data_IF_223976516970
#
_entry.id   IF_223976516970
#
_cell.length_a   1.000
_cell.length_b   1.000
_cell.length_c   1.000
_cell.angle_alpha   90.00
_cell.angle_beta   90.00
_cell.angle_gamma   90.00
#
_symmetry.space_group_name_H-M   'P 1'
#
loop_
_entity.id
_entity.type
_entity.pdbx_description
1 polymer ?
#
# COMPACT_ATOMS: atom_id res chain seq x y z
N UNK A 1 -26.31 5.31 18.62
CA UNK A 1 -26.26 3.97 18.94
C UNK A 1 -27.05 2.88 17.57
N UNK A 2 -27.96 2.76 17.83
CA UNK A 2 -29.29 2.07 16.56
C UNK A 2 -28.51 2.27 15.34
N UNK A 3 -28.10 3.44 14.75
CA UNK A 3 -28.21 4.22 13.18
C UNK A 3 -26.68 3.27 12.30
N UNK A 4 -26.05 3.34 13.72
CA UNK A 4 -24.55 2.89 13.27
C UNK A 4 -24.86 0.93 13.21
N UNK A 5 -24.92 0.49 14.12
CA UNK A 5 -25.33 -0.83 14.28
C UNK A 5 -26.63 -1.27 12.87
N UNK A 6 -27.55 -0.67 12.63
CA UNK A 6 -28.33 -0.93 11.48
C UNK A 6 -27.98 -0.84 10.44
N UNK A 7 -26.90 0.40 9.85
CA UNK A 7 -26.28 0.72 8.99
C UNK A 7 -25.10 -0.09 8.72
N UNK A 8 -23.93 -1.51 10.06
CA UNK A 8 -23.04 -2.18 9.95
C UNK A 8 -24.10 -3.24 8.95
N UNK A 9 -25.30 -3.52 9.49
CA UNK A 9 -25.64 -4.42 8.50
C UNK A 9 -26.25 -4.24 7.23
N UNK A 10 -25.77 -3.13 6.73
CA UNK A 10 -25.79 -2.77 5.64
C UNK A 10 -24.60 -2.89 4.68
N UNK A 11 -23.72 -3.43 5.53
CA UNK A 11 -21.88 -3.53 4.48
C UNK A 11 -22.46 -4.47 3.39
N UNK A 12 -23.32 -5.24 3.97
CA UNK A 12 -22.95 -6.46 2.88
C UNK A 12 -24.20 -6.54 2.07
N UNK A 13 -24.70 -5.46 1.79
CA UNK A 13 -25.83 -5.34 0.55
C UNK A 13 -25.28 -5.92 -0.75
N UNK A 14 -25.91 -6.40 -1.34
CA UNK A 14 -25.80 -6.37 -2.78
C UNK A 14 -25.91 -5.87 -3.31
N UNK A 15 -26.38 -4.39 -3.44
CA UNK A 15 -26.93 -3.43 -3.62
C UNK A 15 -25.80 -2.01 -3.43
N UNK A 16 -24.70 -2.08 -4.31
CA UNK A 16 -23.17 -1.55 -4.36
C UNK A 16 -22.82 -0.35 -3.77
N UNK A 17 -24.43 0.48 -4.15
CA UNK A 17 -24.56 1.84 -3.82
C UNK A 17 -24.94 2.25 -2.42
N UNK A 18 -25.95 1.23 -1.49
CA UNK A 18 -26.61 1.04 -0.54
C UNK A 18 -25.14 0.59 0.21
N UNK A 19 -24.47 -0.52 -0.08
CA UNK A 19 -22.90 -0.90 0.70
C UNK A 19 -22.17 0.72 0.53
N UNK A 20 -21.97 0.75 -0.77
CA UNK A 20 -20.69 2.39 -0.51
C UNK A 20 -22.02 3.73 0.31
N UNK A 21 -22.43 3.80 0.35
CA UNK A 21 -23.05 4.92 0.91
C UNK A 21 -23.27 4.51 2.53
N UNK A 22 -23.50 3.14 3.26
CA UNK A 22 -24.06 3.00 4.54
C UNK A 22 -22.21 3.16 4.95
N UNK A 23 -21.26 2.46 3.99
CA UNK A 23 -20.01 2.51 4.44
C UNK A 23 -19.44 4.47 5.04
N UNK A 24 -20.27 5.14 3.75
CA UNK A 24 -20.16 6.21 4.14
C UNK A 24 -20.46 7.11 5.19
N UNK A 25 -21.57 6.61 5.82
CA UNK A 25 -22.38 7.38 6.77
C UNK A 25 -21.82 6.54 8.14
N UNK A 26 -21.80 5.36 8.24
CA UNK A 26 -20.86 4.74 9.37
C UNK A 26 -19.31 5.48 9.33
N UNK A 27 -18.39 5.42 8.36
CA UNK A 27 -17.57 6.29 8.67
C UNK A 27 -17.26 7.87 9.44
N UNK A 28 -18.66 8.54 9.27
CA UNK A 28 -18.78 10.14 9.14
C UNK A 28 -19.41 9.71 10.88
N UNK A 29 -20.36 8.95 11.11
CA UNK A 29 -20.88 8.39 12.29
C UNK A 29 -19.39 7.68 13.19
N UNK A 30 -18.22 7.01 13.00
CA UNK A 30 -17.58 7.29 13.79
C UNK A 30 -16.69 8.18 13.92
N UNK A 31 -16.25 8.81 12.80
CA UNK A 31 -15.56 10.48 13.04
C UNK A 31 -16.36 11.23 13.93
N UNK A 32 -17.68 11.66 13.85
CA UNK A 32 -18.83 11.58 14.61
C UNK A 32 -18.10 11.53 16.71
N UNK A 33 -18.04 10.08 16.54
CA UNK A 33 -17.47 9.53 17.96
C UNK A 33 -16.45 9.78 18.60
N UNK A 34 -15.23 9.77 17.84
CA UNK A 34 -13.81 10.03 17.83
C UNK A 34 -13.56 11.37 18.12
N UNK A 35 -14.43 12.21 17.12
CA UNK A 35 -14.23 13.89 18.14
C UNK A 35 -14.59 14.04 19.15
N UNK A 36 -16.23 13.10 20.03
CA UNK A 36 -16.26 13.15 21.55
C UNK A 36 -15.39 12.24 22.17
N UNK A 37 -14.38 11.99 21.58
CA UNK A 37 -13.19 11.07 22.81
C UNK A 37 -13.09 9.38 22.61
N UNK A 38 -14.52 8.76 21.75
CA UNK A 38 -14.43 7.24 21.77
C UNK A 38 -14.35 6.81 20.25
N UNK A 39 -13.62 6.02 20.74
CA UNK A 39 -13.96 5.07 19.33
C UNK A 39 -15.12 3.88 19.23
N UNK A 40 -15.64 3.76 17.67
CA UNK A 40 -17.36 2.95 18.46
C UNK A 40 -16.94 1.97 18.64
N UNK A 41 -17.38 1.16 19.83
CA UNK A 41 -16.61 -0.15 20.04
C UNK A 41 -17.85 -1.70 19.20
N UNK A 42 -18.48 -0.71 18.69
CA UNK A 42 -19.67 -1.59 17.84
C UNK A 42 -18.79 -1.61 16.14
N UNK A 43 -18.64 -0.23 15.98
CA UNK A 43 -17.39 -0.61 14.91
C UNK A 43 -15.91 -1.41 14.69
N UNK A 44 -15.45 -1.16 15.84
CA UNK A 44 -13.96 -1.52 15.93
C UNK A 44 -14.21 -2.80 16.23
N UNK A 45 -15.03 -3.73 16.75
CA UNK A 45 -15.04 -5.27 16.85
C UNK A 45 -15.81 -5.45 15.65
N UNK A 46 -16.46 -5.33 14.94
CA UNK A 46 -17.17 -5.09 13.33
C UNK A 46 -15.64 -5.28 12.61
N UNK A 47 -15.00 -4.28 12.27
CA UNK A 47 -13.80 -3.94 11.51
C UNK A 47 -13.06 -5.25 12.40
N UNK A 48 -12.54 -5.38 13.37
CA UNK A 48 -11.38 -6.84 13.92
C UNK A 48 -11.91 -7.69 13.62
N UNK A 49 -13.38 -8.42 13.29
CA UNK A 49 -13.89 -9.55 13.09
C UNK A 49 -13.82 -9.72 11.98
N UNK A 50 -14.18 -8.58 10.44
CA UNK A 50 -13.71 -9.04 9.14
C UNK A 50 -12.46 -8.68 8.75
N UNK A 51 -11.45 -8.18 9.19
CA UNK A 51 -10.03 -8.47 9.56
C UNK A 51 -9.78 -10.03 9.56
N UNK A 52 -10.64 -10.71 10.25
CA UNK A 52 -10.23 -12.13 10.64
C UNK A 52 -10.58 -12.96 9.44
N UNK A 53 -11.72 -12.88 8.60
CA UNK A 53 -12.18 -13.01 7.73
C UNK A 53 -11.44 -13.45 6.19
N UNK A 54 -11.37 -14.24 5.30
CA UNK A 54 -10.88 -14.73 3.83
C UNK A 54 -11.79 -13.33 3.34
N UNK A 55 -10.71 -13.01 1.97
CA UNK A 55 -11.07 -11.78 1.19
C UNK A 55 -13.03 -12.14 0.78
N UNK A 56 -13.72 -10.77 0.50
CA UNK A 56 -14.74 -10.63 0.35
C UNK A 56 -15.60 -8.97 0.85
N UNK A 57 -17.03 -9.43 0.49
CA UNK A 57 -17.13 -8.26 0.97
C UNK A 57 -17.03 -7.63 2.31
N UNK A 58 -17.00 -8.59 3.48
CA UNK A 58 -16.96 -8.07 4.94
C UNK A 58 -15.96 -7.17 4.78
N UNK A 59 -14.33 -8.02 4.39
CA UNK A 59 -13.68 -6.92 4.17
C UNK A 59 -13.58 -6.01 3.45
N UNK A 60 -13.79 -6.04 2.39
CA UNK A 60 -13.79 -4.43 1.78
C UNK A 60 -14.64 -3.34 2.23
N UNK A 61 -15.52 -3.46 3.03
CA UNK A 61 -16.30 -2.50 3.77
C UNK A 61 -15.77 -1.87 4.65
N UNK A 62 -15.07 -3.17 5.41
CA UNK A 62 -14.02 -3.16 6.57
C UNK A 62 -12.92 -1.97 5.76
N UNK A 63 -12.51 -2.19 5.18
CA UNK A 63 -11.16 -1.39 4.43
C UNK A 63 -11.33 -0.10 4.52
N UNK A 64 -12.72 -0.40 3.51
CA UNK A 64 -13.00 1.41 2.92
C UNK A 64 -13.40 1.98 3.80
N UNK A 65 -14.20 1.03 4.99
CA UNK A 65 -14.63 2.41 6.20
C UNK A 65 -13.32 2.85 7.10
N UNK A 66 -12.69 1.71 6.87
CA UNK A 66 -10.93 2.14 7.97
C UNK A 66 -10.72 3.40 7.09
N UNK A 67 -10.16 2.76 5.66
CA UNK A 67 -9.38 3.86 4.98
C UNK A 67 -10.21 5.06 4.27
N UNK A 68 -11.36 5.86 4.87
CA UNK A 68 -12.06 6.56 4.49
C UNK A 68 -11.61 7.58 6.32
N UNK A 69 -12.08 6.75 7.31
CA UNK A 69 -11.86 7.23 8.59
C UNK A 69 -10.57 7.59 8.88
N UNK A 70 -9.36 7.23 8.38
CA UNK A 70 -8.42 6.84 8.14
C UNK A 70 -7.86 8.46 7.17
N UNK A 71 -8.19 8.62 5.90
CA UNK A 71 -8.11 9.72 5.38
C UNK A 71 -8.43 11.19 5.87
N UNK A 72 -9.75 10.75 6.32
CA UNK A 72 -10.26 12.49 6.68
C UNK A 72 -9.61 13.26 8.23
N UNK A 73 -9.12 12.02 8.60
CA UNK A 73 -8.51 12.43 10.07
C UNK A 73 -7.05 12.91 9.28
N UNK A 74 -6.50 12.73 8.85
CA UNK A 74 -5.41 12.92 8.01
C UNK A 74 -5.69 14.43 7.63
N UNK A 75 -6.45 14.38 6.98
CA UNK A 75 -6.79 15.78 6.42
C UNK A 75 -7.31 16.79 7.21
N UNK A 76 -7.80 16.65 8.24
CA UNK A 76 -8.47 17.50 9.15
C UNK A 76 -7.51 17.69 10.58
N UNK A 77 -5.70 17.08 10.37
CA UNK A 77 -4.74 17.32 11.15
C UNK A 77 -4.88 17.23 12.75
N UNK A 78 -6.07 15.51 12.45
CA UNK A 78 -6.19 15.11 13.72
C UNK A 78 -5.46 13.70 14.13
N UNK A 79 -4.21 14.09 15.17
CA UNK A 79 -2.92 13.57 14.59
C UNK A 79 -3.04 12.23 15.84
N UNK A 80 -3.86 12.94 17.00
CA UNK A 80 -4.32 12.21 18.43
C UNK A 80 -5.11 11.19 18.25
N UNK A 81 -6.46 11.23 17.28
CA UNK A 81 -6.98 11.00 16.89
C UNK A 81 -6.69 9.27 15.82
N UNK A 82 -5.99 10.02 14.83
CA UNK A 82 -5.29 9.00 13.87
C UNK A 82 -4.39 7.74 14.67
N UNK A 83 -3.67 8.25 15.41
CA UNK A 83 -2.82 7.87 16.32
C UNK A 83 -3.64 6.32 17.20
N UNK A 84 -4.52 6.83 17.96
CA UNK A 84 -5.81 6.43 18.52
C UNK A 84 -6.91 5.25 17.58
N UNK A 85 -6.75 5.12 16.61
CA UNK A 85 -7.67 4.58 15.29
C UNK A 85 -6.34 3.50 15.14
N UNK A 86 -5.09 3.90 14.85
CA UNK A 86 -4.11 3.00 14.49
C UNK A 86 -3.71 2.35 15.37
N UNK A 87 -3.24 2.42 16.98
CA UNK A 87 -3.16 1.60 18.38
C UNK A 87 -4.30 0.32 17.74
N UNK A 88 -5.31 0.85 17.86
CA UNK A 88 -6.96 -0.22 17.90
C UNK A 88 -6.69 -1.07 16.80
N UNK A 89 -5.95 -0.60 15.77
CA UNK A 89 -6.17 -1.88 14.59
C UNK A 89 -4.50 -2.71 14.48
N UNK A 90 -3.60 -2.14 15.02
CA UNK A 90 -2.01 -2.11 13.84
C UNK A 90 -1.61 -3.68 14.23
N UNK A 91 -2.05 -4.48 15.46
CA UNK A 91 -2.49 -6.10 15.68
C UNK A 91 -2.89 -6.72 14.43
N UNK A 92 -3.83 -6.29 14.03
CA UNK A 92 -4.76 -6.94 13.32
C UNK A 92 -4.31 -6.56 11.48
N UNK A 93 -3.92 -5.26 11.40
CA UNK A 93 -3.43 -4.77 9.86
C UNK A 93 -2.23 -5.85 10.09
N UNK A 94 -1.17 -5.85 10.89
CA UNK A 94 0.03 -6.74 11.20
C UNK A 94 -0.46 -8.02 10.67
N UNK A 95 -1.31 -8.50 10.95
CA UNK A 95 -1.62 -9.90 10.64
C UNK A 95 -2.32 -10.31 8.91
N UNK A 96 -3.39 -9.38 9.19
CA UNK A 96 -4.22 -8.90 7.60
C UNK A 96 -3.36 -8.58 6.52
N UNK A 97 -2.45 -7.72 6.31
CA UNK A 97 -2.20 -7.11 5.09
C UNK A 97 -1.09 -8.29 4.50
N UNK A 98 -0.31 -8.86 5.31
CA UNK A 98 0.97 -10.54 4.82
C UNK A 98 -0.02 -10.90 4.48
N UNK A 99 -1.12 -11.65 4.81
CA UNK A 99 -1.65 -12.66 4.67
C UNK A 99 -3.03 -12.71 3.42
N UNK A 100 -3.53 -11.25 3.55
CA UNK A 100 -4.50 -11.03 2.17
C UNK A 100 -3.27 -11.16 1.19
N UNK A 101 -2.38 -10.80 1.24
CA UNK A 101 -1.09 -10.66 -0.09
C UNK A 101 -0.36 -12.48 -0.43
N UNK A 102 -0.46 -13.07 0.59
CA UNK A 102 0.00 -14.37 0.26
C UNK A 102 -0.93 -15.14 -0.88
N UNK A 103 -1.01 -15.17 -2.12
CA UNK A 103 -1.80 -15.60 -3.09
C UNK A 103 -1.33 -17.00 -3.19
N UNK A 104 -2.17 -17.86 -2.98
CA UNK A 104 -1.94 -19.27 -3.41
C UNK A 104 -2.73 -19.17 -5.13
N UNK A 105 -1.87 -19.08 -5.96
CA UNK A 105 -2.73 -18.72 -7.43
C UNK A 105 -3.41 -19.93 -8.24
N UNK A 106 -3.81 -20.36 -7.56
CA UNK A 106 -4.70 -21.69 -7.88
C UNK A 106 -6.21 -21.52 -7.85
N UNK A 107 -6.49 -20.57 -7.07
CA UNK A 107 -8.16 -20.26 -6.68
C UNK A 107 -8.59 -19.14 -7.77
N UNK A 108 -9.75 -19.67 -7.76
CA UNK A 108 -10.11 -18.63 -9.23
C UNK A 108 -10.35 -16.83 -8.62
N UNK A 109 -9.62 -16.02 -9.40
CA UNK A 109 -9.79 -14.64 -9.43
C UNK A 109 -10.99 -13.45 -9.24
N UNK A 110 -11.99 -14.06 -9.09
CA UNK A 110 -13.21 -13.48 -9.39
C UNK A 110 -13.50 -13.08 -7.74
N UNK A 111 -13.18 -12.05 -7.53
CA UNK A 111 -13.37 -10.78 -6.22
C UNK A 111 -12.09 -10.51 -5.28
N UNK A 112 -10.96 -10.76 -6.05
CA UNK A 112 -9.59 -11.05 -4.93
C UNK A 112 -9.37 -9.67 -5.53
N UNK A 113 -9.39 -8.99 -6.83
CA UNK A 113 -9.17 -7.79 -7.51
C UNK A 113 -9.60 -6.65 -6.36
N UNK A 114 -11.00 -6.52 -5.98
CA UNK A 114 -11.20 -5.37 -5.41
C UNK A 114 -10.52 -5.52 -4.29
N UNK A 115 -10.95 -6.51 -3.13
CA UNK A 115 -10.00 -6.53 -1.81
C UNK A 115 -8.36 -5.82 -2.23
N UNK A 116 -7.77 -6.32 -2.76
CA UNK A 116 -6.08 -5.97 -3.11
C UNK A 116 -6.28 -4.63 -3.37
N UNK A 117 -7.46 -3.99 -4.53
CA UNK A 117 -7.13 -2.56 -4.20
C UNK A 117 -7.29 -1.64 -3.27
N UNK A 118 -8.46 -2.26 -2.57
CA UNK A 118 -8.89 -1.53 -1.61
C UNK A 118 -7.65 -1.49 -0.13
N UNK A 119 -7.12 -3.14 -0.75
CA UNK A 119 -5.90 -3.00 0.49
C UNK A 119 -4.56 -2.03 0.21
N UNK A 120 -4.48 -1.91 -1.24
CA UNK A 120 -3.38 -1.11 -1.92
C UNK A 120 -3.73 0.46 -1.18
N UNK A 121 -5.09 0.70 -1.52
CA UNK A 121 -5.72 2.49 -0.95
C UNK A 121 -5.07 2.32 0.68
N UNK A 122 -5.57 1.50 1.52
CA UNK A 122 -5.13 1.12 2.92
C UNK A 122 -3.58 1.74 3.28
N UNK A 123 -2.82 0.64 2.79
CA UNK A 123 -1.13 0.72 2.77
C UNK A 123 -0.87 2.03 2.04
N UNK A 124 -1.18 3.24 1.51
CA UNK A 124 -1.24 4.27 1.20
C UNK A 124 -1.02 5.38 2.63
N UNK A 125 -2.62 4.83 2.57
CA UNK A 125 -2.83 6.44 3.86
C UNK A 125 -1.92 5.67 5.40
N UNK A 126 -1.82 4.40 5.26
CA UNK A 126 -1.09 4.13 6.80
C UNK A 126 0.52 4.68 6.73
N UNK A 127 0.82 4.50 5.26
CA UNK A 127 2.55 5.13 5.20
C UNK A 127 1.80 6.92 5.56
N UNK A 128 0.96 7.53 4.99
CA UNK A 128 0.97 8.69 5.47
C UNK A 128 0.67 9.15 6.81
N UNK A 129 -0.01 8.10 7.60
CA UNK A 129 -0.40 8.32 8.98
C UNK A 129 0.72 8.06 9.92
N UNK A 130 1.99 7.23 9.36
CA UNK A 130 2.70 7.36 9.77
C UNK A 130 3.81 8.79 10.43
N UNK A 131 4.45 9.29 9.44
CA UNK A 131 4.90 10.41 9.24
C UNK A 131 3.99 11.50 10.01
N UNK A 132 2.66 11.78 9.99
CA UNK A 132 2.25 12.08 10.82
C UNK A 132 2.14 11.96 12.90
N UNK A 133 2.21 10.41 12.97
CA UNK A 133 2.21 10.70 14.35
C UNK A 133 3.89 10.47 14.78
N UNK A 134 4.88 10.13 14.38
CA UNK A 134 6.28 10.63 13.99
C UNK A 134 6.44 12.34 14.27
N UNK A 135 6.24 13.13 13.10
CA UNK A 135 6.27 14.82 13.72
C UNK A 135 5.84 14.92 15.13
N UNK A 136 4.96 14.42 16.26
CA UNK A 136 4.55 14.65 16.71
C UNK A 136 5.03 13.80 18.30
N UNK A 137 6.29 13.06 17.71
CA UNK A 137 6.38 12.46 18.93
C UNK A 137 5.64 10.97 19.28
N UNK A 138 5.09 10.85 18.51
CA UNK A 138 4.50 9.43 18.97
C UNK A 138 4.69 8.28 18.16
N UNK A 139 5.25 7.21 19.31
CA UNK A 139 5.90 6.12 18.80
C UNK A 139 4.88 4.86 18.38
N UNK A 140 4.87 4.76 17.15
CA UNK A 140 4.25 3.75 16.81
C UNK A 140 5.52 2.74 16.54
N UNK A 141 5.29 2.02 17.39
CA UNK A 141 5.96 0.55 17.51
C UNK A 141 6.28 -0.37 16.84
N UNK A 142 5.24 -0.35 15.69
CA UNK A 142 5.20 -1.47 14.75
C UNK A 142 6.42 -1.28 13.59
N UNK A 143 6.54 -1.97 12.53
CA UNK A 143 7.04 -1.82 11.36
C UNK A 143 6.57 -1.30 10.73
N UNK A 144 6.64 -0.31 9.52
CA UNK A 144 5.94 0.44 8.45
C UNK A 144 5.14 -1.09 7.58
N UNK A 145 3.54 -1.27 7.42
CA UNK A 145 3.10 -1.92 6.89
C UNK A 145 3.11 -2.41 5.79
N UNK A 146 3.78 -1.46 4.33
CA UNK A 146 4.27 -1.25 3.00
C UNK A 146 5.45 -1.79 2.74
N UNK A 147 6.28 -1.94 4.31
CA UNK A 147 7.91 -2.53 4.36
C UNK A 147 7.58 -3.83 4.50
N UNK A 148 6.59 -4.50 5.44
CA UNK A 148 6.23 -5.49 5.45
C UNK A 148 5.61 -6.46 4.30
N UNK A 149 5.30 -5.64 3.32
CA UNK A 149 4.01 -6.23 2.78
C UNK A 149 5.05 -6.08 1.21
N UNK A 150 6.55 -5.88 1.02
CA UNK A 150 6.53 -5.46 -0.20
C UNK A 150 7.09 -6.24 -0.81
N UNK A 151 7.61 -7.67 -0.83
CA UNK A 151 8.48 -8.41 -1.11
C UNK A 151 6.92 -9.26 -1.67
N UNK A 152 5.94 -8.96 -0.92
CA UNK A 152 4.55 -10.15 -1.38
C UNK A 152 4.04 -9.05 -2.69
N UNK A 153 3.86 -7.90 -2.17
CA UNK A 153 3.60 -7.18 -3.79
C UNK A 153 4.48 -7.40 -4.96
N UNK A 154 5.89 -7.07 -4.56
CA UNK A 154 6.28 -7.75 -5.93
C UNK A 154 6.37 -8.56 -6.68
N UNK A 155 6.22 -9.80 -5.84
CA UNK A 155 6.17 -11.44 -6.20
C UNK A 155 4.50 -11.01 -6.77
N UNK A 156 3.80 -10.38 -6.44
CA UNK A 156 2.32 -10.20 -6.89
C UNK A 156 2.36 -9.42 -8.51
N UNK A 157 3.07 -8.67 -8.49
CA UNK A 157 2.92 -7.74 -9.70
C UNK A 157 3.82 -8.24 -10.91
N UNK A 158 4.69 -9.97 -10.47
CA UNK A 158 5.19 -10.69 -11.45
C UNK A 158 4.22 -12.06 -11.71
N UNK A 159 3.46 -11.91 -10.92
CA UNK A 159 1.94 -12.34 -11.65
C UNK A 159 1.34 -12.28 -12.84
N UNK A 160 1.33 -12.96 -13.88
CA UNK A 160 0.55 -12.84 -15.06
C UNK A 160 -1.22 -12.78 -14.99
N UNK A 161 -1.24 -13.23 -13.93
CA UNK A 161 -3.12 -13.27 -13.87
C UNK A 161 -3.31 -11.87 -13.05
N UNK A 162 -2.03 -11.27 -12.25
CA UNK A 162 -3.00 -10.01 -11.78
C UNK A 162 -3.16 -8.96 -13.24
N UNK A 163 -4.37 -7.76 -12.67
CA UNK A 163 -4.89 -6.98 -13.41
C UNK A 163 -3.82 -5.75 -13.51
N UNK A 164 -3.44 -5.46 -15.10
CA UNK A 164 -2.65 -4.37 -14.97
C UNK A 164 -3.03 -3.21 -14.78
N UNK A 165 -4.23 -2.75 -14.09
CA UNK A 165 -4.30 -1.36 -13.83
C UNK A 165 -3.88 -1.88 -12.15
N UNK A 166 -4.48 -3.07 -11.53
CA UNK A 166 -3.80 -2.92 -9.76
C UNK A 166 -2.14 -3.65 -9.79
N UNK A 167 -1.41 -4.09 -10.65
CA UNK A 167 -0.12 -3.81 -10.97
C UNK A 167 0.36 -2.77 -10.73
N UNK A 168 0.20 -1.79 -12.11
CA UNK A 168 0.43 -0.57 -11.97
C UNK A 168 0.36 0.18 -11.02
N UNK A 169 -1.05 0.22 -9.89
CA UNK A 169 -0.60 1.26 -8.85
C UNK A 169 0.00 0.52 -7.59
N UNK A 170 0.04 -0.65 -7.51
CA UNK A 170 1.25 -0.88 -6.61
C UNK A 170 2.74 -0.52 -6.82
N UNK A 171 3.02 -0.48 -8.13
CA UNK A 171 4.19 -0.11 -8.27
C UNK A 171 4.64 1.41 -8.23
N UNK A 172 3.13 1.92 -8.85
CA UNK A 172 3.25 3.92 -8.29
C UNK A 172 3.50 3.74 -7.24
N UNK A 173 2.50 3.36 -5.84
CA UNK A 173 2.51 3.56 -4.33
C UNK A 173 4.04 2.85 -3.69
N UNK A 174 4.82 2.01 -4.64
CA UNK A 174 6.14 1.50 -3.87
C UNK A 174 7.13 2.16 -4.83
N UNK A 175 7.12 3.17 -5.59
CA UNK A 175 7.94 4.15 -6.02
C UNK A 175 7.56 5.54 -5.41
N UNK A 176 5.99 5.63 -4.61
CA UNK A 176 5.70 7.34 -4.11
C UNK A 176 6.82 6.94 -2.55
N UNK A 177 6.52 5.75 -2.19
CA UNK A 177 7.39 5.85 -1.23
C UNK A 177 8.63 5.48 -1.28
N UNK A 178 9.47 4.88 -1.50
CA UNK A 178 10.88 5.31 -2.08
C UNK A 178 11.12 6.82 -1.91
N UNK A 179 10.86 7.43 -3.02
CA UNK A 179 11.00 8.58 -3.49
C UNK A 179 10.29 9.95 -2.23
N UNK A 180 9.89 9.29 -1.14
CA UNK A 180 9.22 9.81 -0.31
C UNK A 180 8.12 10.43 -0.67
N UNK A 181 6.99 10.69 -1.19
CA UNK A 181 5.97 11.06 -1.65
C UNK A 181 4.72 10.16 -1.31
N UNK A 182 4.70 9.42 -0.74
CA UNK A 182 3.73 8.58 -0.07
C UNK A 182 2.62 9.23 0.61
N UNK A 183 1.48 9.71 0.60
CA UNK A 183 0.66 10.50 1.72
C UNK A 183 0.87 11.92 1.04
N UNK A 184 1.35 12.31 0.51
CA UNK A 184 1.98 13.89 0.03
C UNK A 184 0.48 14.83 -0.18
N UNK A 185 -0.15 13.81 -0.82
CA UNK A 185 -1.72 14.57 -1.38
C UNK A 185 -2.59 14.88 -0.11
N UNK A 186 -2.23 14.16 1.44
CA UNK A 186 -2.85 14.17 2.52
C UNK A 186 -2.45 14.96 3.61
N UNK A 187 -1.03 15.05 3.00
CA UNK A 187 -0.35 15.57 4.06
C UNK A 187 0.60 17.25 4.12
N UNK A 188 -0.03 18.11 3.64
CA UNK A 188 0.39 19.39 3.01
C UNK A 188 1.40 19.27 2.53
N UNK A 189 2.63 17.99 1.65
CA UNK A 189 3.69 18.14 1.29
C UNK A 189 4.86 17.20 2.02
N UNK A 190 4.16 16.79 3.04
CA UNK A 190 5.32 15.90 3.81
C UNK A 190 5.53 14.69 3.71
N UNK A 191 6.53 14.12 4.33
CA UNK A 191 6.77 13.08 3.38
C UNK A 191 5.89 11.29 4.15
N UNK A 192 5.84 10.47 4.17
CA UNK A 192 5.06 9.22 5.17
C UNK A 192 6.27 8.68 5.90
N UNK A 193 7.47 8.50 5.47
CA UNK A 193 7.83 7.07 5.91
C UNK A 193 9.20 7.48 6.47
N UNK A 194 9.99 6.90 7.38
CA UNK A 194 11.04 7.71 8.41
C UNK A 194 12.20 7.05 7.44
N UNK A 195 13.24 7.50 7.25
CA UNK A 195 14.87 6.70 7.35
C UNK A 195 14.86 5.68 7.42
N UNK A 196 14.41 4.85 8.30
CA UNK A 196 14.61 3.41 8.93
C UNK A 196 13.62 2.56 8.21
N UNK A 197 12.43 3.33 7.86
CA UNK A 197 11.43 2.20 6.97
C UNK A 197 11.45 2.20 5.52
N UNK A 198 12.55 3.62 5.14
CA UNK A 198 12.97 3.76 3.44
C UNK A 198 13.95 2.72 3.17
N UNK A 199 15.15 2.58 3.99
CA UNK A 199 15.70 1.64 4.21
C UNK A 199 15.46 0.14 4.50
N UNK A 200 14.46 -0.31 5.04
CA UNK A 200 14.05 -1.57 4.68
C UNK A 200 13.28 -1.97 3.50
N UNK A 201 12.62 -0.61 3.03
CA UNK A 201 11.68 -0.74 2.40
C UNK A 201 12.88 -1.25 0.91
N UNK A 202 13.78 -0.15 0.42
CA UNK A 202 14.72 -0.18 -0.44
C UNK A 202 15.53 -1.95 -0.01
N UNK A 203 16.26 -2.17 0.70
CA UNK A 203 16.40 -3.83 0.82
C UNK A 203 15.60 -4.55 0.59
N UNK A 204 14.17 -4.89 0.92
CA UNK A 204 13.44 -5.69 0.45
C UNK A 204 12.83 -5.16 -1.25
N UNK A 205 13.27 -4.43 -1.45
CA UNK A 205 13.04 -4.01 -3.24
C UNK A 205 14.16 -4.88 -3.73
N UNK A 206 15.55 -4.68 -3.24
CA UNK A 206 16.69 -5.24 -3.66
C UNK A 206 16.70 -6.62 -3.39
N UNK A 207 16.44 -7.15 -2.63
CA UNK A 207 16.14 -9.00 -1.79
C UNK A 207 15.56 -9.89 -2.82
N UNK A 208 14.29 -9.22 -3.26
CA UNK A 208 13.31 -9.67 -4.23
C UNK A 208 13.42 -9.97 -5.94
N UNK A 209 14.94 -8.31 -6.23
CA UNK A 209 15.26 -8.37 -7.39
C UNK A 209 16.32 -9.30 -7.58
N UNK A 210 17.01 -9.60 -6.45
CA UNK A 210 18.55 -10.83 -6.92
C UNK A 210 17.36 -12.15 -7.03
N UNK A 211 16.38 -12.21 -6.62
CA UNK A 211 15.59 -13.84 -6.89
C UNK A 211 15.16 -13.36 -8.10
N UNK A 212 15.21 -12.68 -9.07
CA UNK A 212 14.93 -12.70 -10.53
C UNK A 212 13.22 -12.45 -10.42
N UNK A 213 12.50 -11.98 -9.38
CA UNK A 213 11.39 -12.12 -9.49
C UNK A 213 10.45 -10.83 -10.45
N UNK A 214 11.64 -9.99 -10.85
CA UNK A 214 11.31 -8.23 -11.64
C UNK A 214 11.29 -9.09 -13.16
N UNK A 215 11.78 -10.07 -13.51
CA UNK A 215 11.60 -10.95 -14.93
C UNK A 215 10.28 -11.33 -15.40
N UNK A 216 9.71 -11.44 -14.00
CA UNK A 216 8.57 -12.02 -14.51
C UNK A 216 7.24 -10.81 -14.87
N UNK A 217 7.50 -9.23 -14.21
CA UNK A 217 6.78 -8.30 -14.68
C UNK A 217 6.95 -8.26 -16.45
N UNK A 218 5.45 -8.73 -16.99
CA UNK A 218 5.59 -7.85 -18.05
C UNK A 218 4.83 -6.93 -18.20
N UNK A 219 5.22 -6.02 -19.53
CA UNK A 219 4.45 -4.82 -19.80
C UNK A 219 4.08 -5.05 -21.06
N UNK A 220 2.56 -4.17 -20.92
CA UNK A 220 2.19 -3.81 -22.14
C UNK A 220 2.33 -3.04 -23.18
N UNK A 221 2.86 -3.88 -24.33
CA UNK A 221 3.38 -3.07 -25.57
C UNK A 221 5.27 -2.88 -25.45
N UNK A 222 5.78 -2.68 -26.38
CA UNK A 222 6.79 -2.72 -26.30
C UNK A 222 7.22 -0.97 -25.13
N UNK A 223 7.90 -0.81 -24.55
CA UNK A 223 7.77 0.24 -24.03
C UNK A 223 9.38 0.62 -23.42
N UNK A 224 9.57 1.54 -23.21
CA UNK A 224 11.25 2.05 -23.39
C UNK A 224 11.73 3.22 -22.20
N UNK A 225 12.62 3.05 -22.26
CA UNK A 225 13.23 3.92 -20.56
C UNK A 225 13.60 5.30 -21.23
N UNK A 226 12.58 6.49 -21.01
CA UNK A 226 12.40 7.93 -21.72
C UNK A 226 11.79 8.00 -22.84
N UNK A 227 11.06 7.61 -22.60
CA UNK A 227 9.41 7.65 -23.76
C UNK A 227 9.30 8.06 -24.97
N UNK A 228 10.04 7.77 -25.78
CA UNK A 228 9.84 9.04 -27.30
C UNK A 228 9.71 7.24 -28.25
N UNK A 229 8.90 6.73 -29.08
CA UNK A 229 8.60 6.20 -29.79
C UNK A 229 8.20 7.38 -31.04
N UNK A 230 8.70 7.59 -32.35
CA UNK A 230 8.76 8.23 -33.32
C UNK A 230 7.85 7.35 -33.90
N UNK A 231 6.49 7.16 -33.75
CA UNK A 231 5.64 7.12 -35.16
C UNK A 231 5.01 5.71 -34.49
N UNK A 232 3.76 5.33 -34.94
CA UNK A 232 3.04 4.09 -35.01
C UNK A 232 1.88 3.82 -34.19
N UNK A 233 0.99 3.56 -34.56
CA UNK A 233 -0.55 3.16 -33.70
C UNK A 233 -0.51 1.19 -33.63
N UNK A 234 0.67 1.12 -32.26
CA UNK A 234 0.54 0.21 -31.95
C UNK A 234 -0.03 0.50 -30.21
N UNK A 235 -0.76 -1.38 -29.19
CA UNK A 235 -0.60 -0.82 -28.11
C UNK A 235 -0.34 0.12 -27.50
N UNK A 236 -1.29 1.16 -26.46
CA UNK A 236 -0.35 2.05 -25.46
C UNK A 236 0.91 1.37 -24.56
N UNK A 237 1.73 1.56 -25.28
CA UNK A 237 3.43 1.31 -24.26
C UNK A 237 2.75 1.56 -22.97
N UNK A 238 3.16 0.40 -22.07
CA UNK A 238 2.88 0.89 -20.20
C UNK A 238 4.22 1.35 -19.74
N UNK A 239 4.79 2.76 -20.60
CA UNK A 239 5.83 3.32 -19.89
C UNK A 239 5.80 4.31 -18.52
N UNK A 240 4.32 3.41 -17.82
CA UNK A 240 4.37 4.68 -16.25
C UNK A 240 4.77 2.68 -15.22
N UNK A 241 4.51 2.23 -15.85
CA UNK A 241 5.09 0.53 -15.07
C UNK A 241 6.46 0.67 -15.35
N UNK A 242 7.01 0.59 -16.42
CA UNK A 242 7.92 0.69 -16.70
C UNK A 242 9.20 2.12 -16.10
N UNK A 243 8.62 2.87 -15.87
CA UNK A 243 9.39 4.39 -15.16
C UNK A 243 9.01 4.18 -13.66
N UNK A 244 7.98 3.75 -13.53
CA UNK A 244 7.98 3.56 -12.13
C UNK A 244 8.86 2.09 -11.38
N UNK A 245 9.22 1.07 -12.07
CA UNK A 245 10.06 -0.24 -11.67
C UNK A 245 11.63 0.64 -11.90
N UNK A 246 11.69 1.26 -12.97
CA UNK A 246 13.11 1.67 -12.90
C UNK A 246 13.65 2.90 -11.85
N UNK A 247 12.56 3.81 -11.30
CA UNK A 247 12.74 4.33 -10.30
C UNK A 247 12.67 3.97 -8.64
N UNK A 248 11.97 3.04 -8.35
CA UNK A 248 12.10 1.75 -7.51
C UNK A 248 13.64 1.08 -7.18
N UNK A 249 14.22 0.99 -8.49
CA UNK A 249 15.49 0.23 -8.98
C UNK A 249 16.29 1.05 -8.39
N UNK A 250 16.47 2.30 -8.75
CA UNK A 250 17.35 3.28 -9.17
C UNK A 250 17.51 3.60 -7.57
N UNK A 251 16.19 3.81 -7.05
CA UNK A 251 16.17 4.89 -6.17
C UNK A 251 16.96 3.17 -4.68
N UNK A 252 16.38 2.61 -4.88
CA UNK A 252 16.51 1.40 -3.75
C UNK A 252 17.85 0.61 -3.79
N UNK A 253 19.33 1.11 -5.33
CA UNK A 253 20.42 1.14 -4.95
C UNK A 253 21.29 2.40 -4.39
N UNK A 254 20.24 3.64 -4.90
CA UNK A 254 21.31 4.92 -4.07
C UNK A 254 21.10 4.98 -2.46
N UNK A 255 20.11 4.37 -1.99
CA UNK A 255 19.63 4.28 -0.23
C UNK A 255 20.58 2.96 0.28
N UNK A 256 20.64 1.78 -0.85
CA UNK A 256 21.71 0.96 -0.29
C UNK A 256 23.11 1.92 0.10
N UNK A 257 24.07 2.22 -0.97
CA UNK A 257 24.70 2.45 -1.42
C UNK A 257 24.77 3.87 0.04
N UNK A 258 24.07 4.69 0.11
CA UNK A 258 24.15 5.82 1.24
C UNK A 258 23.93 5.22 2.47
N UNK A 259 23.55 4.19 3.41
CA UNK A 259 23.67 3.09 4.19
C UNK A 259 25.03 2.79 4.37
N UNK A 260 25.66 2.03 3.40
CA UNK A 260 26.69 1.60 3.59
C UNK A 260 28.17 2.46 3.53
N UNK A 261 27.67 3.75 2.78
CA UNK A 261 28.86 5.02 3.04
C UNK A 261 28.33 5.12 4.78
N UNK A 262 27.42 5.19 5.32
CA UNK A 262 27.79 5.64 6.28
C UNK A 262 27.82 4.35 8.12
N UNK A 263 27.72 2.90 7.11
CA UNK A 263 28.07 1.88 7.92
C UNK A 263 29.45 1.25 7.55
N UNK A 264 30.47 2.37 6.91
CA UNK A 264 31.69 1.63 6.79
C UNK A 264 32.45 0.86 7.15
N UNK A 265 31.98 -0.44 7.59
CA UNK A 265 33.22 -1.82 7.80
C UNK A 265 32.33 -2.73 7.50
N UNK A 266 31.80 -3.27 6.48
CA UNK A 266 31.31 -4.29 6.24
C UNK A 266 31.09 -4.25 4.63
N UNK A 267 31.47 -5.34 3.78
CA UNK A 267 31.60 -6.31 2.30
C UNK A 267 31.00 -5.82 1.61
N UNK A 268 31.19 -5.62 0.05
CA UNK A 268 30.88 -5.32 -1.02
C UNK A 268 29.50 -5.86 -1.37
N UNK A 269 28.50 -5.22 -1.35
CA UNK A 269 27.08 -5.72 -2.48
C UNK A 269 27.31 -6.52 -4.08
N UNK A 270 27.02 -7.18 -4.58
CA UNK A 270 27.01 -7.43 -5.98
C UNK A 270 25.64 -6.70 -6.55
N UNK A 271 25.96 -5.16 -6.88
CA UNK A 271 25.44 -4.54 -7.85
C UNK A 271 24.77 -4.94 -8.98
N UNK A 272 25.99 -6.34 -9.26
CA UNK A 272 25.63 -6.58 -10.81
C UNK A 272 24.42 -7.03 -11.15
N UNK A 273 24.20 -8.17 -10.93
CA UNK A 273 22.39 -8.10 -10.65
C UNK A 273 21.35 -7.66 -10.58
N UNK A 274 21.11 -6.61 -10.09
CA UNK A 274 20.45 -5.88 -10.23
C UNK A 274 20.44 -4.71 -11.80
N UNK A 275 21.47 -4.17 -12.20
CA UNK A 275 22.10 -3.42 -13.38
C UNK A 275 21.69 -4.36 -14.63
N UNK A 276 21.96 -5.49 -14.67
CA UNK A 276 21.18 -6.54 -15.20
C UNK A 276 19.67 -6.67 -15.95
N UNK A 277 18.89 -6.62 -14.40
CA UNK A 277 17.89 -7.15 -14.49
C UNK A 277 17.15 -5.29 -15.14
N UNK A 278 17.41 -4.33 -14.66
CA UNK A 278 17.66 -2.96 -15.59
C UNK A 278 17.61 -3.11 -17.37
N UNK A 279 18.96 -3.57 -17.53
CA UNK A 279 19.62 -3.56 -18.86
C UNK A 279 18.55 -5.15 -20.02
N UNK A 280 17.96 -5.85 -19.40
CA UNK A 280 16.87 -6.58 -19.61
C UNK A 280 15.67 -5.57 -20.26
N UNK A 281 15.03 -4.71 -19.75
CA UNK A 281 14.20 -3.96 -19.74
C UNK A 281 14.46 -2.39 -20.85
N UNK A 282 15.62 -2.30 -21.06
CA UNK A 282 16.02 -1.49 -21.72
C UNK A 282 16.83 -1.50 -23.39
N UNK A 283 16.87 -2.85 -23.33
CA UNK A 283 16.76 -3.32 -25.23
C UNK A 283 15.85 -4.21 -25.97
#
# INVERSE_FOLDING_TARGET
MEVCVLQLQQFDSEDNLVSHLSVMCVSAAVLYHLHHGSISAEWSQWCLQALRTSPGPPVDACVRSLTEVLRRLLKGGQHELTEKVLAEFDSSLSAFCPQLLSVDTGAGCGGWGVSMSLVVDLLEVLCACRSLCEQQGAALNGQCQLCLCTSKLLTLCSCPLLQPALRRRILVLLKKALVQRAGEDWTGGHSGLRCSDICLLAESVLRVVSEGVLRGIHMEGESFFGGTRTGGSGPSADNVTLRALCVILLKSMELQCQHSEQVLQAEPVSLHLSLQSCGTFCL
#
